data_IF_941480026892
#
_entry.id   IF_941480026892
#
_cell.length_a   1.000
_cell.length_b   1.000
_cell.length_c   1.000
_cell.angle_alpha   90.00
_cell.angle_beta   90.00
_cell.angle_gamma   90.00
#
_symmetry.space_group_name_H-M   'P 1'
#
loop_
_entity.id
_entity.type
_entity.pdbx_description
1 polymer ?
#
# COMPACT_ATOMS: atom_id res chain seq x y z
N UNK A 1 -3.16 3.84 9.41
CA UNK A 1 -3.67 2.61 10.39
C UNK A 1 -5.03 3.07 10.30
N UNK A 2 -5.43 1.42 10.42
CA UNK A 2 -6.67 1.34 11.19
C UNK A 2 -6.94 0.82 12.64
N UNK A 3 -7.92 1.45 13.68
CA UNK A 3 -8.12 1.35 15.00
C UNK A 3 -9.56 1.21 15.19
N UNK A 4 -10.37 0.12 15.27
CA UNK A 4 -12.18 -0.17 15.67
C UNK A 4 -11.14 -0.22 17.05
N UNK A 5 -12.56 1.09 17.87
CA UNK A 5 -12.99 0.60 19.20
C UNK A 5 -13.82 -0.20 19.58
N UNK A 6 -13.83 -1.04 19.96
CA UNK A 6 -15.06 -2.00 20.47
C UNK A 6 -15.08 -2.26 22.05
N UNK A 7 -15.91 -2.01 22.72
CA UNK A 7 -16.55 -2.19 24.16
C UNK A 7 -17.25 -3.75 24.40
N UNK A 8 -16.23 -4.21 25.62
CA UNK A 8 -17.30 -5.03 25.94
C UNK A 8 -16.40 -6.91 25.22
N UNK A 9 -15.83 -7.06 24.35
CA UNK A 9 -15.53 -8.13 23.49
C UNK A 9 -14.42 -8.68 23.87
N UNK A 10 -14.50 -9.98 24.21
CA UNK A 10 -12.68 -10.97 24.26
C UNK A 10 -12.17 -11.45 23.35
N UNK A 11 -12.95 -11.36 21.91
CA UNK A 11 -12.12 -11.30 20.94
C UNK A 11 -12.47 -10.14 19.87
N UNK A 12 -11.86 -10.05 19.47
CA UNK A 12 -11.73 -8.94 18.79
C UNK A 12 -11.56 -9.31 17.21
N UNK A 13 -12.96 -9.24 16.22
CA UNK A 13 -12.91 -9.35 14.95
C UNK A 13 -13.07 -8.46 14.34
N UNK A 14 -12.11 -7.75 12.83
CA UNK A 14 -12.17 -6.81 12.33
C UNK A 14 -12.17 -7.67 10.84
N UNK A 15 -12.89 -7.61 9.49
CA UNK A 15 -12.96 -7.61 8.95
C UNK A 15 -12.74 -6.85 7.91
N UNK A 16 -11.72 -6.57 6.92
CA UNK A 16 -11.63 -5.40 5.96
C UNK A 16 -12.34 -6.09 4.59
N UNK A 17 -13.38 -5.94 3.63
CA UNK A 17 -13.16 -6.58 2.59
C UNK A 17 -12.98 -5.97 1.46
N UNK A 18 -12.78 -4.43 1.67
CA UNK A 18 -12.30 -3.49 0.83
C UNK A 18 -11.97 -2.22 1.32
N UNK A 19 -10.40 -2.27 0.57
CA UNK A 19 -9.66 -0.82 0.54
C UNK A 19 -9.31 0.11 -0.51
N UNK A 20 -9.82 1.30 -0.89
CA UNK A 20 -9.40 1.66 -2.19
C UNK A 20 -9.00 3.07 -1.56
N UNK A 21 -8.05 3.64 -2.62
CA UNK A 21 -7.30 5.34 -2.01
C UNK A 21 -7.12 5.42 -3.28
N UNK A 22 -7.50 6.96 -3.49
CA UNK A 22 -7.27 7.69 -4.65
C UNK A 22 -6.77 8.63 -4.66
N UNK A 23 -6.64 9.06 -5.34
CA UNK A 23 -5.66 11.07 -5.79
C UNK A 23 -6.69 11.61 -6.41
N UNK A 24 -7.41 13.00 -5.89
CA UNK A 24 -7.88 14.00 -6.85
C UNK A 24 -7.33 15.71 -6.43
N UNK A 25 -8.04 15.98 -7.32
CA UNK A 25 -7.92 17.72 -7.41
C UNK A 25 -8.65 18.50 -7.08
N UNK A 26 -10.20 17.61 -6.73
CA UNK A 26 -11.34 18.31 -6.69
C UNK A 26 -11.76 18.02 -5.07
N UNK A 27 -11.71 18.56 -4.13
CA UNK A 27 -11.51 18.08 -3.00
C UNK A 27 -13.37 17.62 -2.24
N UNK A 28 -14.23 18.17 -3.45
CA UNK A 28 -15.23 17.96 -3.20
C UNK A 28 -16.04 16.61 -3.35
N UNK A 29 -14.94 16.09 -4.52
CA UNK A 29 -15.63 15.01 -4.79
C UNK A 29 -16.26 13.76 -4.00
N UNK A 30 -17.49 13.40 -4.37
CA UNK A 30 -18.28 12.25 -3.81
C UNK A 30 -18.50 11.26 -4.93
N UNK A 31 -19.09 10.09 -4.33
CA UNK A 31 -20.00 9.29 -4.88
C UNK A 31 -20.31 8.04 -3.96
N UNK A 32 -21.14 7.51 -4.36
CA UNK A 32 -22.43 6.40 -3.64
C UNK A 32 -22.17 5.15 -5.15
N UNK A 33 -21.93 5.85 -6.28
CA UNK A 33 -21.82 5.05 -7.71
C UNK A 33 -20.20 3.92 -7.43
N UNK A 34 -21.05 2.64 -7.72
CA UNK A 34 -19.60 1.46 -8.35
C UNK A 34 -19.63 1.53 -9.39
N UNK A 35 -17.88 1.36 -10.40
CA UNK A 35 -17.81 0.94 -11.24
C UNK A 35 -18.08 -0.72 -11.62
N UNK A 36 -18.07 -1.20 -12.49
CA UNK A 36 -18.51 -3.12 -12.59
C UNK A 36 -17.17 -4.07 -12.13
N UNK A 37 -15.74 -3.23 -11.70
CA UNK A 37 -14.74 -3.51 -11.29
C UNK A 37 -14.67 -3.42 -10.06
N UNK A 38 -15.90 -2.85 -9.07
CA UNK A 38 -16.06 -2.67 -7.86
C UNK A 38 -15.07 -1.04 -7.09
N UNK A 39 -14.55 -0.43 -8.26
CA UNK A 39 -13.94 0.93 -8.03
C UNK A 39 -14.76 2.17 -7.53
N UNK A 40 -14.87 2.58 -7.11
CA UNK A 40 -15.81 3.93 -6.96
C UNK A 40 -15.85 5.07 -7.89
N UNK A 41 -16.78 5.10 -8.55
CA UNK A 41 -17.19 5.41 -9.84
C UNK A 41 -17.21 7.53 -9.21
N UNK A 42 -16.09 7.87 -10.06
CA UNK A 42 -15.64 9.33 -10.18
C UNK A 42 -15.29 9.98 -11.14
N UNK A 43 -15.31 11.38 -11.16
CA UNK A 43 -14.73 11.69 -12.33
C UNK A 43 -13.33 11.66 -12.81
N UNK A 44 -12.67 12.46 -13.86
CA UNK A 44 -11.29 12.44 -14.86
C UNK A 44 -10.68 13.03 -13.57
N UNK A 45 -11.18 13.71 -13.04
CA UNK A 45 -9.82 14.10 -11.64
C UNK A 45 -9.43 13.74 -10.74
N UNK A 46 -10.11 12.22 -10.54
CA UNK A 46 -9.66 11.19 -9.45
C UNK A 46 -8.85 10.19 -9.97
N UNK A 47 -7.75 10.09 -9.89
CA UNK A 47 -7.02 8.62 -9.66
C UNK A 47 -6.68 7.95 -8.78
N UNK A 48 -7.07 6.25 -9.15
CA UNK A 48 -6.96 5.26 -8.23
C UNK A 48 -5.71 4.81 -8.25
N UNK A 49 -4.92 5.26 -7.00
CA UNK A 49 -3.76 4.75 -6.16
C UNK A 49 -3.89 3.45 -6.32
N UNK A 50 -4.52 3.18 -4.93
CA UNK A 50 -4.34 1.35 -4.74
C UNK A 50 -6.21 1.01 -4.46
N UNK A 51 -6.15 -0.33 -4.40
CA UNK A 51 -7.25 -1.26 -5.01
C UNK A 51 -6.83 -2.72 -4.20
N UNK A 52 -7.42 -2.67 -3.10
CA UNK A 52 -7.18 -4.40 -2.75
C UNK A 52 -7.96 -5.59 -3.21
N UNK A 53 -8.98 -4.96 -4.25
CA UNK A 53 -9.35 -6.00 -4.88
C UNK A 53 -9.71 -5.60 -6.75
N UNK A 54 -8.49 -5.85 -7.25
CA UNK A 54 -8.27 -5.42 -8.63
C UNK A 54 -9.36 -6.24 -9.42
N UNK A 55 -9.92 -5.59 -10.12
CA UNK A 55 -11.09 -6.18 -11.37
C UNK A 55 -11.89 -6.95 -10.70
N UNK A 56 -12.60 -6.16 -9.06
CA UNK A 56 -13.97 -6.71 -8.64
C UNK A 56 -14.12 -7.90 -7.86
N UNK A 57 -12.53 -8.40 -7.71
CA UNK A 57 -12.53 -9.98 -7.05
C UNK A 57 -12.59 -9.42 -5.73
N UNK A 58 -13.87 -10.55 -4.74
CA UNK A 58 -13.80 -10.17 -3.21
C UNK A 58 -13.00 -11.17 -2.43
N UNK A 59 -11.70 -11.67 -2.70
CA UNK A 59 -10.89 -12.06 -2.73
C UNK A 59 -10.01 -12.00 -1.61
N UNK A 60 -9.62 -10.81 -1.55
CA UNK A 60 -8.87 -10.41 -0.18
C UNK A 60 -9.51 -9.45 0.91
N UNK A 61 -9.63 -10.48 2.23
CA UNK A 61 -10.08 -9.94 2.92
C UNK A 61 -8.60 -10.48 4.24
N UNK A 62 -8.55 -8.47 4.76
CA UNK A 62 -7.72 -8.72 5.95
C UNK A 62 -8.73 -9.44 7.35
N UNK A 63 -8.06 -10.34 8.00
CA UNK A 63 -9.44 -10.58 9.02
C UNK A 63 -7.62 -10.09 10.33
N UNK A 64 -8.62 -9.39 11.43
CA UNK A 64 -7.38 -8.94 12.68
C UNK A 64 -7.72 -9.33 13.53
N UNK A 65 -7.58 -10.49 14.73
CA UNK A 65 -7.68 -10.68 16.00
C UNK A 65 -6.75 -10.01 17.08
N UNK A 66 -6.57 -8.92 17.20
CA UNK A 66 -5.95 -7.92 17.58
C UNK A 66 -6.83 -7.41 19.29
N UNK A 67 -6.08 -8.70 20.10
CA UNK A 67 -7.07 -8.17 21.50
C UNK A 67 -6.52 -6.95 22.54
N UNK A 68 -7.56 -6.32 22.91
CA UNK A 68 -7.53 -4.68 23.58
C UNK A 68 -7.43 -3.16 22.37
N UNK A 69 -7.66 -2.70 23.31
CA UNK A 69 -8.19 -0.90 22.84
C UNK A 69 -6.74 -0.55 22.98
N UNK A 70 -6.53 0.67 21.70
CA UNK A 70 -5.59 1.31 21.34
C UNK A 70 -4.35 0.49 20.49
N UNK A 71 -4.30 -1.04 19.92
CA UNK A 71 -3.83 -1.45 18.97
C UNK A 71 -4.26 -1.27 17.52
N UNK A 72 -3.64 -1.53 16.42
CA UNK A 72 -3.84 -1.52 15.24
C UNK A 72 -4.47 -2.79 14.65
N UNK A 73 -5.67 -2.43 13.83
CA UNK A 73 -6.51 -3.56 13.30
C UNK A 73 -5.96 -3.66 11.93
N UNK A 74 -5.38 -2.75 11.28
CA UNK A 74 -4.57 -2.99 10.25
C UNK A 74 -3.19 -1.93 9.95
N UNK A 75 -2.27 -2.37 8.96
CA UNK A 75 -1.72 -1.78 8.55
C UNK A 75 -1.50 -1.93 7.18
N UNK A 76 -1.35 -0.81 6.20
CA UNK A 76 -1.70 -0.66 5.17
C UNK A 76 0.02 0.23 4.41
N UNK A 77 0.82 -0.81 3.49
CA UNK A 77 1.71 0.39 2.55
C UNK A 77 1.48 0.56 1.33
N UNK A 78 1.42 1.62 1.18
CA UNK A 78 1.04 2.06 -0.52
C UNK A 78 2.53 2.37 -1.09
N UNK A 79 3.23 1.83 -1.58
CA UNK A 79 4.39 2.94 -2.43
C UNK A 79 3.94 4.27 -3.39
N UNK A 80 4.70 5.63 -2.90
CA UNK A 80 4.58 6.79 -3.07
C UNK A 80 4.44 6.17 -4.82
N UNK A 81 4.85 5.89 -5.72
CA UNK A 81 4.90 5.68 -7.03
C UNK A 81 3.50 5.24 -7.72
N UNK A 82 2.47 4.83 -6.74
CA UNK A 82 1.23 4.39 -7.04
C UNK A 82 0.43 5.84 -7.27
N UNK A 83 0.26 7.01 -6.40
CA UNK A 83 0.20 7.90 -6.33
C UNK A 83 0.11 8.78 -7.42
N UNK A 84 -0.74 9.86 -7.89
CA UNK A 84 -0.51 10.40 -8.77
C UNK A 84 -0.21 11.78 -7.73
N UNK A 85 0.98 12.72 -8.08
CA UNK A 85 1.68 13.60 -7.27
C UNK A 85 1.51 14.46 -7.13
N UNK A 86 0.68 14.94 -7.92
CA UNK A 86 0.09 16.59 -8.83
C UNK A 86 -1.54 16.58 -8.19
N UNK A 87 -1.90 15.41 -7.33
CA UNK A 87 -3.14 15.76 -7.34
C UNK A 87 -3.08 16.46 -5.81
N UNK A 88 -4.23 17.42 -4.72
CA UNK A 88 -3.75 17.79 -3.74
C UNK A 88 -4.46 17.22 -2.79
N UNK A 89 -5.46 15.92 -2.90
CA UNK A 89 -6.33 16.12 -2.05
C UNK A 89 -6.24 14.07 -2.09
N UNK A 90 -6.26 13.33 -0.92
CA UNK A 90 -6.49 11.82 -1.06
C UNK A 90 -7.63 11.33 -0.78
N UNK A 91 -8.64 10.72 -1.12
CA UNK A 91 -10.29 9.92 -0.69
C UNK A 91 -9.78 8.42 0.16
N UNK A 92 -9.32 8.02 0.87
CA UNK A 92 -10.01 6.58 1.60
C UNK A 92 -11.36 6.34 1.10
N UNK A 93 -11.20 5.32 0.87
CA UNK A 93 -12.32 4.15 1.15
C UNK A 93 -12.71 2.87 1.48
N UNK A 94 -13.22 2.54 2.79
CA UNK A 94 -13.16 0.83 3.06
C UNK A 94 -14.53 0.33 3.26
N UNK A 95 -14.58 -0.77 3.30
CA UNK A 95 -15.29 -1.70 3.38
C UNK A 95 -15.11 -2.55 4.37
N UNK A 96 -15.63 -2.80 5.67
CA UNK A 96 -15.11 -3.77 6.24
C UNK A 96 -16.44 -4.22 7.47
N UNK A 97 -16.02 -5.28 8.35
CA UNK A 97 -17.40 -5.68 9.39
C UNK A 97 -16.44 -5.49 10.58
N UNK A 98 -16.78 -5.42 11.15
CA UNK A 98 -16.54 -5.01 13.31
C UNK A 98 -17.88 -5.16 14.14
N UNK A 99 -17.18 -5.66 15.62
CA UNK A 99 -18.44 -5.77 16.57
C UNK A 99 -18.33 -4.60 17.65
N UNK A 100 -17.90 -3.98 17.06
CA UNK A 100 -17.45 -2.18 17.63
C UNK A 100 -17.63 -1.11 17.16
N UNK A 101 -17.93 0.18 17.48
CA UNK A 101 -17.93 1.08 16.77
C UNK A 101 -16.42 2.20 16.56
N UNK A 102 -17.55 2.88 15.75
CA UNK A 102 -16.07 3.83 14.94
C UNK A 102 -14.47 3.36 14.39
N UNK A 103 -14.43 3.37 13.35
CA UNK A 103 -13.31 2.77 12.66
C UNK A 103 -12.37 3.80 12.58
N UNK A 104 -11.28 4.69 12.82
CA UNK A 104 -10.47 5.96 13.05
C UNK A 104 -9.11 5.43 11.75
N UNK A 105 -8.87 6.10 10.64
CA UNK A 105 -7.95 5.42 9.78
C UNK A 105 -6.95 6.80 10.16
N UNK A 106 -5.36 6.38 10.70
CA UNK A 106 -4.79 7.70 10.93
C UNK A 106 -3.14 7.21 9.94
N UNK A 107 -2.78 8.44 9.57
CA UNK A 107 -1.65 8.22 8.56
C UNK A 107 -0.28 8.02 9.54
N UNK A 108 0.18 7.20 9.86
CA UNK A 108 1.73 7.39 10.30
C UNK A 108 3.14 8.20 10.31
N UNK A 109 3.14 9.11 11.37
CA UNK A 109 3.88 10.25 11.24
C UNK A 109 5.19 9.82 12.23
N UNK A 110 6.35 10.38 11.61
CA UNK A 110 7.57 10.25 12.12
C UNK A 110 8.24 8.90 11.84
N UNK A 111 7.22 8.10 10.96
CA UNK A 111 8.12 6.92 10.22
C UNK A 111 8.91 7.06 9.54
N UNK A 112 10.56 6.50 9.30
CA UNK A 112 11.22 6.32 8.25
C UNK A 112 10.50 6.01 6.87
N UNK A 113 10.25 6.03 5.91
CA UNK A 113 9.95 5.61 4.54
C UNK A 113 10.38 4.42 4.09
N UNK A 114 9.96 3.21 4.21
CA UNK A 114 10.24 1.82 3.55
C UNK A 114 10.50 2.10 2.16
N UNK A 115 12.23 2.11 1.49
CA UNK A 115 12.46 2.19 0.41
C UNK A 115 11.64 1.83 -0.82
N UNK A 116 11.18 1.68 -1.54
CA UNK A 116 11.14 1.05 -3.24
C UNK A 116 11.67 0.42 -2.87
N UNK A 117 11.01 -0.77 -3.66
CA UNK A 117 12.13 -2.09 -4.05
C UNK A 117 12.91 -1.74 -5.19
N UNK A 118 12.50 -0.48 -6.04
CA UNK A 118 12.86 -0.22 -7.11
C UNK A 118 14.40 1.18 -7.16
N UNK A 119 14.51 0.85 -5.73
CA UNK A 119 15.91 2.33 -5.23
C UNK A 119 16.65 1.58 -4.76
N UNK A 120 16.55 0.33 -5.22
CA UNK A 120 17.79 -0.80 -4.62
C UNK A 120 18.17 -1.37 -6.02
N UNK A 121 18.13 -1.06 -7.16
CA UNK A 121 18.19 -1.34 -8.76
C UNK A 121 19.61 -0.69 -8.78
N UNK A 122 20.23 0.57 -8.58
CA UNK A 122 21.03 0.98 -8.61
C UNK A 122 22.55 0.56 -8.16
N UNK A 123 22.28 -0.07 -6.84
CA UNK A 123 22.95 -0.64 -5.68
C UNK A 123 23.28 -2.28 -6.30
N UNK A 124 21.99 -2.90 -6.81
CA UNK A 124 22.35 -4.28 -7.54
C UNK A 124 22.60 -4.05 -8.48
N UNK A 125 22.98 -3.09 -9.31
CA UNK A 125 23.77 -2.88 -10.44
C UNK A 125 24.83 -2.79 -10.66
N UNK A 126 25.53 -1.60 -9.87
CA UNK A 126 26.80 -1.16 -9.42
C UNK A 126 27.35 -2.57 -9.22
N UNK A 127 27.11 -3.80 -8.09
CA UNK A 127 27.58 -4.64 -7.23
C UNK A 127 28.29 -5.39 -8.54
N UNK A 128 26.92 -5.81 -9.73
CA UNK A 128 26.96 -6.83 -10.52
C UNK A 128 27.88 -6.25 -11.53
N UNK A 129 27.66 -4.64 -11.63
CA UNK A 129 29.13 -4.33 -12.72
C UNK A 129 30.11 -4.63 -12.22
N UNK A 130 31.18 -4.40 -10.73
CA UNK A 130 31.88 -4.87 -10.31
C UNK A 130 32.31 -6.26 -10.67
N UNK A 131 31.29 -7.05 -9.68
CA UNK A 131 32.19 -8.29 -10.12
C UNK A 131 32.07 -8.63 -10.93
N UNK A 132 31.35 -8.66 -12.50
CA UNK A 132 31.86 -8.89 -13.94
C UNK A 132 33.19 -8.35 -14.76
N UNK A 133 33.03 -6.92 -13.80
CA UNK A 133 34.67 -6.19 -14.59
C UNK A 133 36.32 -6.83 -13.87
N UNK A 134 35.95 -7.60 -12.09
CA UNK A 134 36.94 -7.91 -11.83
C UNK A 134 37.18 -9.58 -12.47
N UNK A 135 35.87 -10.42 -12.48
CA UNK A 135 35.56 -11.72 -13.50
C UNK A 135 36.52 -11.57 -14.70
N UNK A 136 35.85 -10.50 -14.83
CA UNK A 136 36.75 -10.44 -16.67
C UNK A 136 38.33 -10.19 -16.63
N UNK A 137 38.89 -8.91 -15.66
CA UNK A 137 40.13 -8.67 -15.49
C UNK A 137 40.97 -10.38 -14.55
N UNK A 138 40.58 -10.63 -14.12
CA UNK A 138 41.17 -12.23 -13.29
C UNK A 138 41.10 -13.50 -14.43
N UNK A 139 40.44 -13.17 -15.35
CA UNK A 139 40.33 -14.06 -16.62
C UNK A 139 41.29 -13.48 -18.24
N UNK A 140 41.59 -12.38 -18.13
CA UNK A 140 42.65 -11.59 -19.18
C UNK A 140 44.05 -11.71 -18.44
N UNK A 141 44.63 -11.79 -17.43
CA UNK A 141 45.78 -11.92 -16.62
C UNK A 141 45.83 -13.09 -16.61
N UNK A 142 45.26 -14.07 -16.78
CA UNK A 142 45.50 -15.62 -16.90
C UNK A 142 45.79 -16.00 -17.95
N UNK A 143 45.53 -15.41 -19.08
CA UNK A 143 45.45 -15.17 -20.38
C UNK A 143 47.00 -14.98 -20.71
N UNK A 144 47.19 -13.81 -20.40
CA UNK A 144 48.54 -13.24 -20.43
C UNK A 144 50.41 -13.71 -19.74
N UNK A 145 49.69 -14.59 -18.88
CA UNK A 145 50.43 -14.99 -18.07
C UNK A 145 50.96 -16.47 -18.48
N UNK A 146 50.69 -16.89 -19.62
CA UNK A 146 51.71 -17.97 -20.62
C UNK A 146 51.81 -17.78 -21.79
#
# INVERSE_FOLDING_TARGET
MLDANQTGASNHTFTLTQLQIYTSNNGAQTTTTFNPDGTLAFDSSTHLAYNMNPGGATANSVITTATGSGKFDAFVYVPVSDFNLSDKYMILYFAGQGNGGFEEWSAATGVAPIPEATTLFPIVGLLAAVFSTQFVRRRQLRQVSK
#
